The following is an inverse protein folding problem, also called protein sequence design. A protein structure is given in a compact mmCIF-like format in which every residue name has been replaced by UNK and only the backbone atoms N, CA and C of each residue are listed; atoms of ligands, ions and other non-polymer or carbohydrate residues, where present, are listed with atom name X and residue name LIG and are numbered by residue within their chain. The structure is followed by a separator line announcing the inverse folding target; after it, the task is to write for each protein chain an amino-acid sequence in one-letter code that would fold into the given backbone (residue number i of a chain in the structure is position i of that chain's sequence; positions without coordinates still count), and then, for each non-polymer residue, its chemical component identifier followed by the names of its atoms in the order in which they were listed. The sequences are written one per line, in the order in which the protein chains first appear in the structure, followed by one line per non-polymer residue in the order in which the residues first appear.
data_IF_845919420471
#
_entry.id   IF_845919420471
#
_cell.length_a   1.000
_cell.length_b   1.000
_cell.length_c   1.000
_cell.angle_alpha   90.00
_cell.angle_beta   90.00
_cell.angle_gamma   90.00
#
_symmetry.space_group_name_H-M   'P 1'
#
loop_
_entity.id
_entity.type
_entity.pdbx_description
1 polymer ?
#
# COMPACT_ATOMS: atom_id res chain seq x y z
N UNK A 1 -5.78 -0.56 -32.67
CA UNK A 1 -6.57 0.16 -31.59
C UNK A 1 -5.80 0.30 -30.53
N UNK A 2 -5.94 1.09 -29.59
CA UNK A 2 -4.89 1.41 -28.36
C UNK A 2 -5.44 0.73 -27.01
N UNK A 3 -4.01 0.39 -26.43
CA UNK A 3 -4.45 -0.73 -25.61
C UNK A 3 -3.69 0.03 -24.35
N UNK A 4 -4.45 -0.36 -22.92
CA UNK A 4 -3.81 0.17 -21.86
C UNK A 4 -2.90 -0.61 -21.60
N UNK A 5 -1.37 0.19 -21.38
CA UNK A 5 -0.29 -0.80 -21.58
C UNK A 5 0.02 -1.00 -20.07
N UNK A 6 0.11 -0.41 -19.08
CA UNK A 6 -0.20 0.03 -17.44
C UNK A 6 -0.34 0.27 -16.84
N UNK A 7 -0.81 0.43 -15.18
CA UNK A 7 -1.18 1.16 -14.80
C UNK A 7 -0.46 1.62 -13.14
N UNK A 8 -0.66 2.65 -12.46
CA UNK A 8 -0.19 3.12 -11.30
C UNK A 8 -1.46 3.63 -10.43
N UNK A 9 -1.50 3.35 -9.25
CA UNK A 9 -2.00 4.48 -8.38
C UNK A 9 -1.69 5.26 -7.58
N UNK A 10 -2.12 5.95 -7.49
CA UNK A 10 -1.89 7.42 -7.54
C UNK A 10 -2.13 7.86 -5.88
N UNK A 11 -2.04 8.34 -5.03
CA UNK A 11 -2.29 8.68 -3.98
C UNK A 11 -1.53 10.09 -3.33
N UNK A 12 -2.39 11.19 -2.94
CA UNK A 12 -2.06 12.35 -1.62
C UNK A 12 -1.08 11.83 -0.78
N UNK A 13 0.07 12.27 -0.37
CA UNK A 13 0.82 11.90 1.19
C UNK A 13 1.34 13.41 1.45
N UNK A 14 1.00 13.91 3.17
CA UNK A 14 1.76 14.80 3.55
C UNK A 14 3.04 14.80 3.74
N UNK A 15 3.38 13.67 3.60
CA UNK A 15 5.48 13.71 4.17
C UNK A 15 5.60 12.84 2.96
N UNK A 16 6.18 13.60 1.54
CA UNK A 16 7.01 12.11 0.97
C UNK A 16 7.96 11.67 1.46
N UNK A 17 8.81 12.04 1.96
CA UNK A 17 9.81 11.25 2.57
C UNK A 17 9.83 10.00 3.31
N UNK A 18 8.73 10.43 4.26
CA UNK A 18 8.33 9.42 4.95
C UNK A 18 7.89 8.34 4.64
N UNK A 19 6.35 9.12 3.98
CA UNK A 19 5.89 7.93 3.22
C UNK A 19 6.73 6.73 2.19
N UNK A 20 7.95 7.71 1.17
CA UNK A 20 8.68 7.04 0.24
C UNK A 20 9.28 5.79 1.12
N UNK A 21 9.69 6.27 2.37
CA UNK A 21 10.49 5.21 3.46
C UNK A 21 10.15 3.98 3.77
N UNK A 22 8.58 4.47 4.18
CA UNK A 22 7.64 3.49 4.90
C UNK A 22 7.55 2.08 3.85
N UNK A 23 7.25 2.54 2.49
CA UNK A 23 7.06 1.74 1.35
C UNK A 23 8.25 0.89 0.98
N UNK A 24 9.42 1.67 1.16
CA UNK A 24 10.45 0.94 0.06
C UNK A 24 11.23 -0.15 2.24
N UNK A 25 11.28 0.63 3.40
CA UNK A 25 11.44 -0.11 4.46
C UNK A 25 10.78 -1.05 4.99
N UNK A 26 9.80 -0.60 4.89
CA UNK A 26 8.40 -1.61 5.73
C UNK A 26 7.66 -2.61 4.75
N UNK A 27 7.30 -1.97 3.73
CA UNK A 27 6.10 -2.54 2.32
C UNK A 27 7.24 -4.12 1.79
N UNK A 28 8.66 -3.47 1.51
CA UNK A 28 9.71 -4.16 0.94
C UNK A 28 9.17 -3.52 -0.88
N UNK A 29 8.97 -2.28 -0.98
CA UNK A 29 8.72 -1.84 -2.18
C UNK A 29 10.46 -1.31 -3.13
N UNK A 30 10.15 -1.00 -4.06
CA UNK A 30 11.46 0.08 -5.02
C UNK A 30 10.83 0.55 -5.32
N UNK A 31 12.11 1.68 -5.19
CA UNK A 31 11.57 3.04 -6.34
C UNK A 31 11.97 2.95 -7.66
N UNK A 32 11.08 3.00 -8.76
CA UNK A 32 11.45 3.11 -10.04
C UNK A 32 12.29 4.12 -10.76
N UNK A 33 13.06 4.08 -11.15
CA UNK A 33 14.25 5.12 -11.77
C UNK A 33 13.49 6.56 -12.63
N UNK A 34 12.88 6.40 -12.27
CA UNK A 34 11.81 7.77 -12.87
C UNK A 34 11.93 8.71 -11.63
N UNK A 35 12.51 9.66 -12.04
CA UNK A 35 12.24 11.40 -10.55
C UNK A 35 11.69 12.24 -11.61
N UNK A 36 10.77 12.98 -10.28
CA UNK A 36 9.97 14.20 -10.71
C UNK A 36 10.00 14.63 -9.57
N UNK A 37 9.91 16.27 -9.16
CA UNK A 37 10.08 16.70 -7.79
C UNK A 37 8.46 16.69 -7.24
N UNK A 38 8.52 16.25 -6.18
CA UNK A 38 7.26 16.30 -5.25
C UNK A 38 6.46 15.00 -5.62
N UNK A 39 7.05 13.78 -5.78
CA UNK A 39 6.99 12.62 -6.56
C UNK A 39 7.76 11.43 -6.04
N UNK A 40 7.23 10.57 -5.88
CA UNK A 40 7.92 8.95 -5.79
C UNK A 40 7.35 8.31 -6.67
N UNK A 41 7.83 7.19 -6.96
CA UNK A 41 7.43 6.08 -8.18
C UNK A 41 7.95 4.71 -7.54
N UNK A 42 7.11 4.16 -7.19
CA UNK A 42 7.71 2.61 -6.77
C UNK A 42 7.00 1.48 -6.96
N UNK A 43 7.64 0.11 -6.93
CA UNK A 43 6.80 -0.81 -7.45
C UNK A 43 7.64 -1.83 -6.34
N UNK A 44 6.51 -3.14 -6.40
CA UNK A 44 6.03 -4.22 -5.87
C UNK A 44 6.08 -5.37 -6.78
N UNK A 45 6.79 -6.06 -7.31
CA UNK A 45 6.24 -7.63 -7.95
C UNK A 45 5.41 -6.60 -9.27
N UNK A 46 4.10 -6.91 -9.23
CA UNK A 46 3.55 -6.61 -10.48
C UNK A 46 2.98 -5.08 -9.90
N UNK A 47 2.49 -4.81 -8.51
CA UNK A 47 2.00 -3.60 -8.17
C UNK A 47 2.79 -1.99 -8.19
N UNK A 48 2.64 -1.20 -8.63
CA UNK A 48 2.99 0.22 -9.01
C UNK A 48 2.08 1.41 -7.99
N UNK A 49 2.68 2.15 -7.86
CA UNK A 49 2.24 3.26 -6.71
C UNK A 49 3.05 4.24 -7.14
N UNK A 50 2.16 5.65 -7.22
CA UNK A 50 2.79 7.19 -7.42
C UNK A 50 2.37 7.99 -6.33
N UNK A 51 3.28 8.69 -5.15
CA UNK A 51 3.23 9.16 -4.36
C UNK A 51 3.22 10.82 -4.46
N UNK A 52 2.15 11.35 -4.49
CA UNK A 52 2.36 12.67 -4.48
C UNK A 52 2.10 13.29 -2.89
N UNK A 53 3.11 14.59 -3.12
CA UNK A 53 3.74 15.32 -1.77
C UNK A 53 2.70 15.82 -1.99
N UNK A 54 1.27 16.26 -0.81
CA UNK A 54 0.78 17.77 -0.75
C UNK A 54 0.55 17.68 0.83
N UNK A 55 1.19 18.58 0.92
CA UNK A 55 1.36 19.24 2.21
C UNK A 55 0.20 20.15 2.81
N UNK A 56 -0.15 20.02 4.19
CA UNK A 56 -1.20 20.52 4.68
C UNK A 56 -2.74 19.91 3.89
N UNK A 57 -2.90 18.51 3.49
CA UNK A 57 -4.27 18.70 2.70
C UNK A 57 -4.43 17.71 3.98
N UNK A 58 -5.78 16.93 4.35
CA UNK A 58 -6.15 16.25 4.95
C UNK A 58 -5.69 14.56 4.58
N UNK A 59 -5.37 14.41 5.51
CA UNK A 59 -4.81 12.85 5.45
C UNK A 59 -6.21 11.65 5.13
N UNK A 60 -6.03 10.84 4.41
CA UNK A 60 -6.92 9.64 4.04
C UNK A 60 -7.63 9.39 5.02
N UNK A 61 -6.91 9.12 5.93
CA UNK A 61 -7.46 8.00 7.12
C UNK A 61 -8.21 9.17 8.09
N UNK A 62 -8.66 10.76 7.99
CA UNK A 62 -9.21 11.45 8.81
C UNK A 62 -10.40 11.95 7.80
N UNK A 63 -10.88 10.35 6.86
CA UNK A 63 -11.95 11.00 5.76
C UNK A 63 -13.08 9.65 6.42
N UNK A 64 -12.91 9.41 7.33
CA UNK A 64 -13.80 8.13 8.15
C UNK A 64 -13.33 6.71 7.40
N UNK A 65 -14.26 5.69 7.57
CA UNK A 65 -13.76 4.37 7.47
C UNK A 65 -13.23 3.85 5.48
N UNK A 66 -13.57 4.73 4.88
CA UNK A 66 -13.73 4.63 3.62
C UNK A 66 -12.29 4.86 2.79
N UNK A 67 -10.99 4.90 3.93
CA UNK A 67 -9.95 5.11 3.29
C UNK A 67 -9.05 4.34 2.35
N UNK A 68 -9.81 3.02 2.00
CA UNK A 68 -9.46 1.75 1.61
C UNK A 68 -9.00 2.53 -0.23
N UNK A 69 -7.58 2.10 -0.55
CA UNK A 69 -7.21 2.36 -2.12
C UNK A 69 -6.86 1.08 -2.88
N UNK A 70 -6.13 0.20 -2.29
CA UNK A 70 -5.92 -1.61 -2.62
C UNK A 70 -6.71 -2.54 -1.62
N UNK A 71 -6.83 -3.64 -2.90
CA UNK A 71 -6.82 -5.23 -2.26
C UNK A 71 -5.58 -5.52 -3.01
N UNK A 72 -4.16 -6.35 -2.06
CA UNK A 72 -3.82 -7.26 -2.87
C UNK A 72 -3.80 -8.79 -2.65
N UNK A 73 -4.20 -9.32 -3.86
CA UNK A 73 -4.14 -10.60 -4.09
C UNK A 73 -2.75 -11.43 -3.62
N UNK A 74 -2.55 -12.27 -2.45
CA UNK A 74 -1.19 -12.77 -2.38
C UNK A 74 -1.09 -14.45 -2.10
N UNK A 75 -0.22 -14.54 -2.13
CA UNK A 75 0.04 -16.22 -2.36
C UNK A 75 0.03 -16.95 -1.31
N UNK A 76 0.51 -16.10 0.25
CA UNK A 76 0.86 -16.48 1.30
C UNK A 76 0.36 -15.33 2.51
N UNK A 77 -1.09 -15.05 3.21
CA UNK A 77 -0.82 -13.90 3.98
C UNK A 77 -0.47 -14.06 5.31
N UNK A 78 -0.22 -15.12 5.80
CA UNK A 78 0.41 -15.13 7.02
C UNK A 78 1.71 -15.04 6.71
N UNK A 79 2.45 -15.14 5.86
CA UNK A 79 3.80 -15.43 5.25
C UNK A 79 4.49 -13.71 5.18
N UNK A 80 3.47 -13.16 4.63
CA UNK A 80 3.25 -11.17 4.16
C UNK A 80 3.20 -10.96 5.61
N UNK A 81 2.34 -11.28 6.47
CA UNK A 81 2.12 -10.43 7.91
C UNK A 81 3.35 -10.49 8.41
N UNK A 82 3.90 -11.85 8.70
CA UNK A 82 4.98 -11.60 9.40
C UNK A 82 6.24 -11.02 8.74
N UNK A 83 6.20 -11.22 7.55
CA UNK A 83 7.50 -9.68 6.70
C UNK A 83 6.81 -8.13 7.14
N UNK A 84 5.62 -8.03 7.25
CA UNK A 84 5.37 -6.65 7.92
C UNK A 84 5.31 -6.41 9.15
N UNK A 85 5.24 -7.32 9.82
CA UNK A 85 5.38 -7.00 11.92
C UNK A 85 6.75 -7.11 11.86
N UNK A 86 7.37 -7.61 11.26
CA UNK A 86 8.92 -7.71 11.19
C UNK A 86 9.34 -6.58 11.13
N UNK A 87 9.20 -5.23 10.52
CA UNK A 87 9.04 -4.32 9.65
C UNK A 87 8.50 -3.21 10.33
N UNK A 88 7.47 -3.22 11.51
CA UNK A 88 6.74 -2.84 11.81
C UNK A 88 5.68 -1.83 11.30
N UNK A 89 5.50 -3.21 10.11
CA UNK A 89 4.08 -2.19 9.76
C UNK A 89 3.21 -1.85 10.83
N UNK A 90 2.04 -1.01 10.13
CA UNK A 90 0.58 -0.22 10.47
C UNK A 90 -0.21 -0.92 10.84
N UNK A 91 -0.30 -2.83 11.08
CA UNK A 91 -1.38 -3.64 10.88
C UNK A 91 -2.67 -3.44 11.60
N UNK A 92 -3.31 -3.52 11.39
CA UNK A 92 -5.22 -3.27 11.71
C UNK A 92 -6.01 -4.57 12.43
N UNK A 93 -5.32 -5.80 11.47
CA UNK A 93 -6.23 -6.78 11.82
C UNK A 93 -5.53 -7.85 11.36
N UNK A 94 -5.26 -9.22 12.39
CA UNK A 94 -4.64 -10.21 12.06
C UNK A 94 -5.12 -11.51 10.86
N UNK A 95 -4.21 -12.08 10.34
CA UNK A 95 -4.95 -12.88 9.21
C UNK A 95 -5.68 -13.58 9.98
N UNK A 96 -6.97 -13.95 8.88
CA UNK A 96 -8.01 -14.62 9.36
C UNK A 96 -8.98 -14.93 8.34
N UNK A 97 -9.78 -16.24 7.93
CA UNK A 97 -10.55 -16.68 7.09
C UNK A 97 -11.56 -15.99 7.18
N UNK A 98 -11.82 -15.52 5.75
CA UNK A 98 -13.56 -15.04 5.37
C UNK A 98 -14.41 -15.67 5.23
N UNK A 99 -15.63 -15.41 4.99
CA UNK A 99 -16.55 -16.35 4.83
C UNK A 99 -16.52 -16.19 2.82
N UNK A 100 -15.84 -15.12 2.45
CA UNK A 100 -16.19 -15.02 0.99
C UNK A 100 -14.64 -15.66 0.36
N UNK A 101 -13.73 -16.51 0.67
CA UNK A 101 -12.56 -16.97 0.30
C UNK A 101 -11.46 -16.74 0.41
N UNK A 102 -11.05 -15.99 1.37
CA UNK A 102 -9.98 -15.77 1.24
C UNK A 102 -9.47 -15.71 3.11
N UNK A 103 -8.25 -15.79 2.65
CA UNK A 103 -7.31 -15.50 4.49
C UNK A 103 -6.98 -14.04 4.24
N UNK A 104 -7.65 -13.11 5.17
CA UNK A 104 -7.12 -11.53 4.89
C UNK A 104 -6.27 -10.73 6.24
N UNK A 105 -6.05 -9.77 5.74
CA UNK A 105 -5.76 -8.90 7.76
C UNK A 105 -4.85 -7.78 6.51
N UNK A 106 -4.92 -6.55 7.32
CA UNK A 106 -5.19 -5.14 7.14
C UNK A 106 -3.69 -4.86 7.40
N UNK A 107 -3.74 -3.58 6.89
CA UNK A 107 -2.61 -2.56 6.95
C UNK A 107 -3.16 -1.08 7.06
N UNK A 108 -2.59 -0.25 7.29
CA UNK A 108 -2.18 1.21 6.59
C UNK A 108 -1.25 1.77 6.61
N UNK A 109 -0.97 2.73 5.89
CA UNK A 109 0.16 3.77 5.56
C UNK A 109 0.43 5.18 6.45
N UNK A 110 1.16 5.80 6.85
CA UNK A 110 1.20 6.79 7.69
C UNK A 110 0.33 7.67 6.99
N UNK A 111 -0.65 7.99 6.21
CA UNK A 111 -1.57 8.95 5.94
C UNK A 111 -2.38 8.34 6.34
N UNK A 112 -2.87 7.04 6.36
CA UNK A 112 -4.24 6.23 6.74
C UNK A 112 -4.96 5.56 5.58
N UNK A 113 -4.08 5.76 4.83
CA UNK A 113 -4.66 5.19 3.55
C UNK A 113 -4.36 3.45 3.85
N UNK A 114 -5.06 2.76 3.42
CA UNK A 114 -5.85 1.31 3.97
C UNK A 114 -5.92 0.45 2.49
N UNK A 115 -4.71 -0.54 3.45
CA UNK A 115 -4.53 -1.96 2.86
C UNK A 115 -5.00 -3.29 2.89
N UNK A 116 -5.89 -4.00 2.04
CA UNK A 116 -6.02 -5.09 2.82
C UNK A 116 -5.39 -6.36 1.66
N UNK A 117 -4.52 -7.04 2.58
CA UNK A 117 -4.04 -8.47 1.79
C UNK A 117 -4.94 -9.99 2.09
N UNK A 118 -5.01 -10.67 0.87
CA UNK A 118 -5.64 -11.58 0.52
C UNK A 118 -5.57 -12.90 -0.38
N UNK A 119 -5.71 -14.11 0.78
CA UNK A 119 -5.50 -15.03 -0.11
C UNK A 119 -6.06 -16.13 -0.26
N UNK A 120 -6.66 -16.74 -1.17
CA UNK A 120 -7.26 -17.12 -1.57
C UNK A 120 -7.14 -18.56 -0.69
N UNK A 121 -8.48 -19.41 -0.18
CA UNK A 121 -8.11 -20.44 0.75
C UNK A 121 -9.44 -21.62 0.43
#
# INVERSE_FOLDING_TARGET
MAKIVNSRCVLAVCDLPVSTRYYVDVLGFSEDPVRAEGWSFLSRDGFRVMLGECVGERPAGELGNHSYYVHWLVDNADELYAEFASKGALLTSFPANKPWGLREFGLKTPDGHRIVCGQVV
#
